data_IF_889224181466
#
_entry.id   IF_889224181466
#
_cell.length_a   1.000
_cell.length_b   1.000
_cell.length_c   1.000
_cell.angle_alpha   90.00
_cell.angle_beta   90.00
_cell.angle_gamma   90.00
#
_symmetry.space_group_name_H-M   'P 1'
#
loop_
_entity.id
_entity.type
_entity.pdbx_description
1 polymer ?
#
# COMPACT_ATOMS: atom_id res chain seq x y z
N UNK A 1 -34.88 7.45 -16.51
CA UNK A 1 -34.65 6.43 -15.46
C UNK A 1 -34.96 7.01 -14.05
N UNK A 2 -36.02 7.38 -13.74
CA UNK A 2 -36.72 8.32 -12.40
C UNK A 2 -35.98 7.79 -10.96
N UNK A 3 -35.35 8.27 -10.52
CA UNK A 3 -34.62 7.38 -9.57
C UNK A 3 -35.97 7.39 -8.05
N UNK A 4 -35.95 6.61 -8.01
CA UNK A 4 -37.10 6.25 -7.07
C UNK A 4 -37.03 7.06 -5.67
N UNK A 5 -38.43 7.75 -4.92
CA UNK A 5 -37.77 8.39 -3.44
C UNK A 5 -36.68 7.41 -2.70
N UNK A 6 -36.99 6.10 -2.54
CA UNK A 6 -36.04 5.09 -1.74
C UNK A 6 -34.95 5.17 -2.00
N UNK A 7 -34.25 5.43 -2.99
CA UNK A 7 -32.55 5.67 -3.14
C UNK A 7 -32.36 6.87 -3.47
N UNK A 8 -32.94 8.12 -2.42
CA UNK A 8 -32.31 9.66 -1.81
C UNK A 8 -31.84 9.09 -0.44
N UNK A 9 -32.56 8.65 0.26
CA UNK A 9 -32.77 8.23 1.23
C UNK A 9 -31.38 7.70 1.74
N UNK A 10 -30.72 6.35 1.08
CA UNK A 10 -30.19 5.81 1.05
C UNK A 10 -28.86 5.83 0.29
N UNK A 11 -28.45 6.98 -0.35
CA UNK A 11 -27.80 7.65 -0.91
C UNK A 11 -27.66 9.38 0.04
N UNK A 12 -28.05 9.85 0.93
CA UNK A 12 -27.89 10.44 1.71
C UNK A 12 -27.47 9.96 2.97
N UNK A 13 -27.88 8.69 3.77
CA UNK A 13 -27.47 7.78 4.74
C UNK A 13 -26.21 6.89 4.18
N UNK A 14 -25.86 6.86 3.19
CA UNK A 14 -25.06 6.40 2.71
C UNK A 14 -23.90 7.87 2.52
N UNK A 15 -23.83 9.28 2.20
CA UNK A 15 -22.92 10.16 2.24
C UNK A 15 -23.34 10.40 3.78
N UNK A 16 -24.27 10.47 4.28
CA UNK A 16 -23.66 11.01 5.51
C UNK A 16 -22.59 9.91 6.55
N UNK A 17 -22.61 9.07 6.11
CA UNK A 17 -22.09 7.54 6.61
C UNK A 17 -20.79 7.63 6.11
N UNK A 18 -20.17 8.11 4.54
CA UNK A 18 -19.49 8.27 4.27
C UNK A 18 -18.54 9.32 4.32
N UNK A 19 -19.16 10.53 4.66
CA UNK A 19 -18.71 11.41 5.57
C UNK A 19 -17.81 11.36 6.91
N UNK A 20 -18.76 10.36 7.44
CA UNK A 20 -17.97 10.06 8.78
C UNK A 20 -16.63 8.87 8.56
N UNK A 21 -16.81 8.50 7.49
CA UNK A 21 -16.44 6.80 7.01
C UNK A 21 -15.52 7.27 5.85
N UNK A 22 -15.19 8.05 5.14
CA UNK A 22 -14.17 8.46 3.65
C UNK A 22 -12.67 8.48 4.99
N UNK A 23 -13.04 9.17 6.12
CA UNK A 23 -11.33 9.05 7.14
C UNK A 23 -11.22 7.34 7.07
N UNK A 24 -11.95 6.71 7.00
CA UNK A 24 -12.11 5.00 7.38
C UNK A 24 -11.61 4.35 5.76
N UNK A 25 -12.19 4.87 4.86
CA UNK A 25 -11.54 4.37 3.63
C UNK A 25 -10.01 4.68 3.12
N UNK A 26 -9.40 5.96 3.46
CA UNK A 26 -8.03 6.30 3.49
C UNK A 26 -7.03 5.42 4.38
N UNK A 27 -7.80 5.19 5.29
CA UNK A 27 -7.09 5.07 6.71
C UNK A 27 -6.99 3.51 6.52
N UNK A 28 -6.83 2.88 5.43
CA UNK A 28 -6.40 1.81 5.15
C UNK A 28 -5.28 1.70 4.15
N UNK A 29 -5.06 2.65 3.65
CA UNK A 29 -4.27 2.97 2.48
C UNK A 29 -3.02 3.88 2.36
N UNK A 30 -3.06 5.26 3.31
CA UNK A 30 -2.06 5.80 3.81
C UNK A 30 -2.50 6.83 4.76
N UNK A 31 -1.65 6.92 5.70
CA UNK A 31 -1.68 8.05 6.96
C UNK A 31 -1.98 9.46 6.23
N UNK A 32 -2.88 9.60 7.19
CA UNK A 32 -3.24 11.72 7.13
C UNK A 32 -2.78 12.44 8.53
N UNK A 33 -1.52 12.95 7.81
CA UNK A 33 -1.21 13.59 9.36
C UNK A 33 -1.85 15.29 9.51
N UNK A 34 -2.28 15.79 10.47
CA UNK A 34 -3.24 16.57 10.92
C UNK A 34 -1.77 17.72 10.85
N UNK A 35 -2.09 19.22 11.22
CA UNK A 35 -0.74 19.80 11.23
C UNK A 35 -1.08 20.02 12.95
N UNK A 36 -0.30 19.65 13.73
CA UNK A 36 0.13 19.45 14.97
C UNK A 36 1.05 20.66 15.53
N UNK A 37 0.14 21.78 16.15
CA UNK A 37 0.84 22.52 17.18
C UNK A 37 1.66 21.90 17.88
N UNK A 38 2.96 22.55 18.34
CA UNK A 38 4.14 22.11 19.06
C UNK A 38 3.38 22.16 20.31
N UNK A 39 3.44 21.22 20.77
CA UNK A 39 3.36 20.53 22.33
C UNK A 39 4.57 19.42 23.15
N UNK A 40 5.19 20.42 23.78
CA UNK A 40 6.16 19.53 24.30
C UNK A 40 6.09 18.61 25.37
N UNK A 41 6.35 17.21 25.50
CA UNK A 41 6.38 16.56 26.51
C UNK A 41 7.82 15.17 26.32
N UNK A 42 8.89 15.08 27.53
CA UNK A 42 9.66 14.29 27.52
C UNK A 42 8.98 12.75 28.24
N UNK A 43 9.66 11.68 27.97
CA UNK A 43 10.06 10.51 28.47
C UNK A 43 10.58 9.22 28.05
N UNK A 44 11.57 9.07 28.03
CA UNK A 44 12.02 7.53 27.52
C UNK A 44 12.73 6.80 28.03
N UNK A 45 12.28 5.34 28.95
CA UNK A 45 13.36 4.66 30.19
C UNK A 45 14.08 3.91 29.28
N UNK A 46 15.31 3.71 29.27
CA UNK A 46 16.34 3.06 28.81
C UNK A 46 16.04 0.88 28.77
N UNK A 47 15.22 0.23 28.52
CA UNK A 47 15.55 -0.89 28.40
C UNK A 47 16.67 -2.10 27.92
N UNK A 48 17.42 -2.37 29.03
CA UNK A 48 18.72 -3.56 28.37
C UNK A 48 18.30 -4.56 28.09
N UNK A 49 18.11 -4.78 26.73
CA UNK A 49 17.83 -6.60 26.60
C UNK A 49 19.19 -7.30 26.29
N UNK A 50 19.22 -8.94 27.02
CA UNK A 50 20.47 -9.54 27.39
C UNK A 50 20.76 -10.27 25.61
N UNK A 51 21.89 -9.82 25.15
CA UNK A 51 22.68 -9.88 23.42
C UNK A 51 22.85 -11.83 23.40
N UNK A 52 22.77 -12.37 24.87
CA UNK A 52 23.38 -14.07 24.43
C UNK A 52 22.80 -14.77 24.15
N UNK A 53 21.21 -14.90 23.58
CA UNK A 53 20.64 -15.91 22.59
C UNK A 53 20.37 -15.80 21.23
N UNK A 54 20.85 -14.82 20.00
CA UNK A 54 21.00 -14.66 19.09
C UNK A 54 21.48 -15.51 18.06
N UNK A 55 22.52 -16.12 18.52
CA UNK A 55 23.54 -16.62 17.40
C UNK A 55 23.26 -17.63 17.17
N UNK A 56 22.50 -18.62 17.51
CA UNK A 56 22.19 -20.17 17.11
C UNK A 56 21.24 -20.43 16.50
N UNK A 57 20.48 -19.58 16.38
CA UNK A 57 19.73 -19.54 15.37
C UNK A 57 20.00 -18.86 13.65
N UNK A 58 21.21 -18.81 13.34
CA UNK A 58 21.72 -18.21 12.19
C UNK A 58 21.82 -19.33 11.27
N UNK A 59 21.46 -20.58 11.52
CA UNK A 59 21.64 -21.30 10.16
C UNK A 59 20.54 -22.33 9.95
N UNK A 60 19.32 -22.12 10.70
CA UNK A 60 18.29 -22.61 9.36
C UNK A 60 17.99 -22.19 8.41
N UNK A 61 18.23 -23.07 7.78
CA UNK A 61 18.13 -23.43 6.42
C UNK A 61 17.86 -21.87 5.46
N UNK A 62 18.67 -22.07 4.26
CA UNK A 62 17.91 -21.22 3.58
C UNK A 62 16.51 -21.55 2.81
N UNK A 63 15.59 -20.48 3.74
CA UNK A 63 14.14 -20.40 3.28
C UNK A 63 14.21 -20.05 1.82
N UNK A 64 13.11 -21.25 1.27
CA UNK A 64 12.94 -20.56 -0.58
C UNK A 64 11.90 -20.32 -0.24
N UNK A 65 12.02 -18.83 -0.30
CA UNK A 65 11.20 -17.62 -0.35
C UNK A 65 10.46 -18.10 -1.22
N UNK A 66 10.76 -18.11 -2.76
CA UNK A 66 10.39 -18.30 -3.71
C UNK A 66 8.48 -19.59 -3.88
N UNK A 67 9.30 -20.85 -3.13
CA UNK A 67 8.41 -21.35 -2.37
C UNK A 67 7.31 -21.08 -1.49
N UNK A 68 8.05 -20.23 -0.34
CA UNK A 68 7.02 -19.76 0.47
C UNK A 68 6.02 -18.83 -0.57
N UNK A 69 6.38 -17.97 -1.15
CA UNK A 69 5.37 -17.30 -1.85
C UNK A 69 4.40 -17.87 -2.59
N UNK A 70 4.58 -18.80 -3.61
CA UNK A 70 4.16 -19.35 -4.22
C UNK A 70 2.77 -20.26 -3.55
N UNK A 71 3.59 -20.94 -2.48
CA UNK A 71 2.77 -21.16 -1.29
C UNK A 71 1.46 -20.40 -0.77
N UNK A 72 2.02 -19.25 -0.10
CA UNK A 72 1.12 -18.31 0.51
C UNK A 72 -0.05 -17.79 -0.70
N UNK A 73 0.14 -17.60 -1.70
CA UNK A 73 -0.19 -16.65 -3.35
C UNK A 73 -1.49 -18.01 -3.20
N UNK A 74 -1.11 -19.54 -3.50
CA UNK A 74 -2.34 -20.61 -3.41
C UNK A 74 -3.52 -20.23 -2.66
N UNK A 75 -2.86 -20.54 -1.16
CA UNK A 75 -3.62 -19.95 -0.55
C UNK A 75 -4.70 -19.05 0.31
N UNK A 76 -4.16 -17.47 -0.19
CA UNK A 76 -4.79 -16.56 -0.57
C UNK A 76 -6.05 -16.87 -1.71
N UNK A 77 -5.54 -17.45 -2.93
CA UNK A 77 -6.33 -17.57 -3.86
C UNK A 77 -7.34 -18.74 -3.96
N UNK A 78 -7.12 -19.71 -3.09
CA UNK A 78 -8.34 -20.54 -3.00
C UNK A 78 -9.37 -19.93 -2.19
N UNK A 79 -9.02 -19.51 -0.86
CA UNK A 79 -9.36 -18.61 -0.26
C UNK A 79 -10.60 -17.99 -0.75
N UNK A 80 -9.62 -16.78 -2.24
CA UNK A 80 -10.79 -15.93 -2.41
C UNK A 80 -11.56 -16.78 -3.57
N UNK A 81 -11.56 -17.85 -3.74
CA UNK A 81 -12.21 -18.11 -4.84
C UNK A 81 -13.11 -19.42 -3.98
N UNK A 82 -13.43 -19.39 -3.05
CA UNK A 82 -14.26 -20.03 -1.92
C UNK A 82 -14.47 -22.04 -2.27
N UNK A 83 -12.90 -22.30 -3.10
CA UNK A 83 -12.91 -23.90 -3.17
C UNK A 83 -12.62 -24.53 -1.80
N UNK A 84 -12.09 -23.34 -1.01
CA UNK A 84 -11.94 -24.15 0.83
C UNK A 84 -13.43 -24.73 1.30
N UNK A 85 -14.12 -25.58 0.96
CA UNK A 85 -15.36 -26.22 1.63
C UNK A 85 -15.11 -26.13 3.55
N UNK A 86 -13.99 -26.09 3.34
CA UNK A 86 -13.80 -25.45 5.03
C UNK A 86 -13.60 -23.88 5.43
N UNK A 87 -14.72 -23.31 5.65
CA UNK A 87 -14.19 -22.22 6.57
C UNK A 87 -13.28 -21.95 7.03
N UNK A 88 -12.72 -20.42 6.97
CA UNK A 88 -10.77 -20.47 7.39
C UNK A 88 -10.81 -20.71 8.67
N UNK A 89 -10.35 -22.39 8.78
CA UNK A 89 -9.63 -22.62 9.69
C UNK A 89 -8.65 -22.11 10.36
N UNK A 90 -8.54 -22.54 11.80
CA UNK A 90 -7.67 -21.56 12.58
C UNK A 90 -6.26 -21.97 12.03
N UNK A 91 -6.01 -23.42 12.04
CA UNK A 91 -4.79 -24.06 11.30
C UNK A 91 -4.25 -23.43 9.75
N UNK A 92 -5.22 -22.90 9.28
CA UNK A 92 -4.80 -22.24 7.78
C UNK A 92 -4.36 -21.03 7.97
N UNK A 93 -5.21 -20.14 9.02
CA UNK A 93 -4.94 -18.90 9.08
C UNK A 93 -3.79 -18.79 10.11
N UNK A 94 -3.42 -19.61 10.63
CA UNK A 94 -2.16 -19.92 11.57
C UNK A 94 -0.95 -19.98 10.14
N UNK A 95 -1.27 -21.04 9.26
CA UNK A 95 -0.27 -21.56 8.01
C UNK A 95 0.16 -19.79 7.44
N UNK A 96 -1.47 -19.12 7.03
CA UNK A 96 -0.90 -18.08 6.09
C UNK A 96 -0.02 -17.06 7.07
N UNK A 97 -0.40 -16.62 8.35
CA UNK A 97 0.61 -16.03 9.57
C UNK A 97 1.81 -16.31 9.39
N UNK A 98 1.89 -17.43 9.33
CA UNK A 98 3.21 -17.91 9.88
C UNK A 98 4.15 -17.79 8.21
N UNK A 99 3.97 -18.00 7.12
CA UNK A 99 4.19 -18.14 5.68
C UNK A 99 4.00 -16.72 5.54
N UNK A 100 3.59 -15.49 5.81
CA UNK A 100 3.46 -13.91 5.86
C UNK A 100 5.29 -13.50 6.71
N UNK A 101 5.01 -14.54 7.88
CA UNK A 101 6.27 -14.25 8.65
C UNK A 101 7.83 -14.60 8.22
N UNK A 102 7.54 -15.78 7.67
CA UNK A 102 8.80 -16.29 6.72
C UNK A 102 9.55 -15.32 5.87
N UNK A 103 8.70 -14.71 4.71
CA UNK A 103 8.66 -13.85 3.66
C UNK A 103 9.42 -12.55 4.12
N UNK A 104 8.56 -12.21 5.47
CA UNK A 104 9.43 -10.77 5.56
C UNK A 104 10.66 -10.62 6.58
N UNK A 105 11.01 -12.16 6.86
CA UNK A 105 12.48 -12.67 7.63
C UNK A 105 13.05 -12.69 6.14
N UNK A 106 12.99 -13.04 5.36
CA UNK A 106 13.63 -13.28 4.07
C UNK A 106 14.31 -11.73 3.48
N UNK A 107 13.84 -10.86 4.09
CA UNK A 107 14.38 -9.35 3.43
C UNK A 107 14.81 -9.35 1.82
N UNK A 108 13.75 -9.77 1.29
CA UNK A 108 14.22 -9.78 -0.64
C UNK A 108 14.98 -8.56 -1.31
N UNK A 109 15.40 -9.05 -2.26
CA UNK A 109 15.14 -7.54 -3.08
C UNK A 109 14.84 -7.64 -4.06
N UNK A 110 14.63 -6.40 -4.94
CA UNK A 110 12.99 -6.20 -5.53
C UNK A 110 13.28 -5.29 -6.39
N UNK A 111 12.58 -5.41 -8.11
CA UNK A 111 12.79 -4.46 -8.76
C UNK A 111 11.42 -3.58 -8.63
N UNK A 112 11.82 -2.43 -8.39
CA UNK A 112 10.33 -1.25 -8.60
C UNK A 112 9.59 -1.32 -9.46
N UNK A 113 10.15 -1.75 -10.56
CA UNK A 113 9.36 -1.53 -12.12
C UNK A 113 8.37 -2.80 -12.32
N UNK A 114 8.91 -3.77 -11.43
CA UNK A 114 8.15 -5.35 -11.68
C UNK A 114 7.61 -5.59 -10.55
N UNK A 115 7.67 -5.20 -9.62
CA UNK A 115 6.94 -5.48 -8.25
C UNK A 115 6.21 -4.21 -7.44
N UNK A 116 6.45 -3.10 -8.06
CA UNK A 116 5.70 -1.66 -7.69
C UNK A 116 5.09 -1.22 -8.18
N UNK A 117 5.01 -0.56 -9.36
CA UNK A 117 4.76 -0.19 -10.35
C UNK A 117 4.29 -1.31 -11.40
N UNK A 118 2.77 -1.07 -11.79
CA UNK A 118 1.95 -1.86 -12.97
C UNK A 118 1.05 -1.90 -12.69
N UNK A 119 0.06 -3.25 -12.94
CA UNK A 119 -1.77 -3.31 -12.49
C UNK A 119 -1.85 -3.46 -11.17
N UNK A 120 -2.92 -2.93 -11.00
CA UNK A 120 -3.96 -3.06 -9.72
C UNK A 120 -3.25 -4.49 -9.10
N UNK A 121 -3.53 -4.11 -7.65
CA UNK A 121 -3.03 -5.24 -6.70
C UNK A 121 -4.04 -5.49 -5.44
N UNK A 122 -5.00 -6.44 -6.12
CA UNK A 122 -6.00 -6.87 -5.17
C UNK A 122 -5.28 -7.14 -2.98
N UNK A 123 -5.87 -6.41 -2.38
CA UNK A 123 -5.97 -6.86 -0.74
C UNK A 123 -6.66 -8.24 -0.97
N UNK A 124 -6.23 -9.33 -0.39
CA UNK A 124 -6.86 -10.48 -0.18
C UNK A 124 -6.35 -10.60 0.86
N UNK A 125 -5.68 -10.39 2.19
CA UNK A 125 -5.79 -10.64 3.65
C UNK A 125 -5.07 -9.72 4.22
N UNK A 126 -6.28 -9.39 5.30
CA UNK A 126 -5.33 -8.25 6.23
C UNK A 126 -5.24 -9.34 7.50
N UNK A 127 -4.40 -8.33 8.86
CA UNK A 127 -4.17 -9.18 10.13
C UNK A 127 -3.52 -7.74 10.72
N UNK A 128 -3.85 -8.29 12.05
CA UNK A 128 -3.21 -7.01 13.42
C UNK A 128 -4.17 -5.85 13.47
N UNK A 129 -5.33 -6.35 12.75
CA UNK A 129 -6.34 -5.11 13.46
C UNK A 129 -7.09 -6.23 14.30
N UNK A 130 -6.90 -5.37 15.81
CA UNK A 130 -8.47 -5.67 16.55
C UNK A 130 -9.58 -5.46 16.43
N UNK A 131 -10.27 -4.60 15.02
CA UNK A 131 -11.24 -3.96 14.64
C UNK A 131 -11.26 -4.25 13.16
N UNK A 132 -12.15 -5.23 11.96
CA UNK A 132 -12.46 -5.00 10.99
C UNK A 132 -12.34 -3.37 10.30
N UNK A 133 -11.13 -2.99 9.48
CA UNK A 133 -11.65 -1.77 8.65
C UNK A 133 -12.64 -1.51 7.97
N UNK A 134 -13.51 -0.34 8.31
CA UNK A 134 -14.88 -0.10 7.83
C UNK A 134 -15.27 -0.64 6.06
N UNK A 135 -14.34 -0.42 5.58
CA UNK A 135 -14.48 -0.74 4.09
C UNK A 135 -15.03 -2.45 4.02
N UNK A 136 -13.97 -3.01 5.23
CA UNK A 136 -13.99 -4.19 4.86
C UNK A 136 -15.65 -4.88 5.11
N UNK A 137 -16.12 -4.54 6.47
CA UNK A 137 -17.15 -4.38 6.98
C UNK A 137 -18.57 -4.11 5.90
N UNK A 138 -18.32 -3.16 4.87
CA UNK A 138 -19.35 -2.94 3.29
C UNK A 138 -18.96 -4.11 2.28
N UNK A 139 -17.66 -4.64 2.22
CA UNK A 139 -17.24 -5.34 1.20
C UNK A 139 -18.12 -6.73 1.87
N UNK A 140 -18.60 -7.19 3.10
CA UNK A 140 -19.08 -8.07 3.70
C UNK A 140 -20.75 -8.12 3.61
N UNK A 141 -21.24 -7.03 3.35
CA UNK A 141 -22.46 -6.53 2.96
C UNK A 141 -23.29 -6.88 1.20
N UNK A 142 -22.33 -6.77 0.54
CA UNK A 142 -21.99 -7.12 -1.01
C UNK A 142 -22.78 -8.52 -1.28
N UNK A 143 -23.45 -8.24 -2.12
CA UNK A 143 -24.10 -9.61 -2.62
C UNK A 143 -24.09 -11.27 -2.76
N UNK A 144 -24.12 -12.28 -1.80
CA UNK A 144 -23.14 -13.41 -1.55
C UNK A 144 -22.55 -13.85 -3.08
N UNK A 145 -22.87 -13.87 -4.37
CA UNK A 145 -22.56 -14.60 -5.38
C UNK A 145 -21.34 -13.18 -6.02
N UNK A 146 -21.10 -12.14 -5.42
CA UNK A 146 -19.96 -11.24 -6.17
C UNK A 146 -19.10 -10.66 -4.97
N UNK A 147 -17.84 -10.89 -5.59
CA UNK A 147 -16.77 -10.20 -4.22
C UNK A 147 -16.36 -8.98 -4.86
N UNK A 148 -16.49 -7.97 -3.84
CA UNK A 148 -15.97 -7.01 -4.37
C UNK A 148 -13.98 -6.67 -4.04
N UNK A 149 -13.75 -5.83 -4.78
CA UNK A 149 -12.54 -5.68 -4.77
C UNK A 149 -11.73 -4.49 -4.52
N UNK A 150 -10.92 -4.35 -3.32
CA UNK A 150 -10.40 -3.58 -3.09
C UNK A 150 -8.52 -3.59 -3.54
N UNK A 151 -8.13 -2.83 -3.29
CA UNK A 151 -6.82 -2.53 -4.16
C UNK A 151 -6.19 -1.70 -4.07
N UNK A 152 -4.63 -1.33 -4.70
CA UNK A 152 -3.31 -0.32 -4.86
C UNK A 152 -3.19 -0.37 -6.57
N UNK A 153 -3.09 0.71 -6.79
CA UNK A 153 -1.86 0.60 -7.95
C UNK A 153 -1.09 1.47 -7.91
N UNK A 154 0.24 1.46 -8.26
CA UNK A 154 1.01 2.36 -8.18
C UNK A 154 1.88 2.42 -9.63
N UNK A 155 1.85 3.53 -9.86
CA UNK A 155 2.42 4.00 -11.54
C UNK A 155 3.28 5.24 -11.55
N UNK A 156 4.34 5.26 -12.51
CA UNK A 156 4.98 6.92 -12.59
C UNK A 156 4.30 7.64 -13.42
N UNK A 157 4.08 8.92 -13.12
CA UNK A 157 3.54 10.43 -14.09
C UNK A 157 4.74 10.35 -15.54
N UNK A 158 3.93 11.56 -15.99
CA UNK A 158 5.34 11.67 -17.11
C UNK A 158 6.67 11.99 -16.96
N UNK A 159 6.67 12.77 -15.36
CA UNK A 159 7.96 13.28 -14.68
C UNK A 159 8.77 11.85 -14.11
N UNK A 160 8.25 11.00 -13.96
CA UNK A 160 8.63 9.93 -12.98
C UNK A 160 8.32 9.82 -11.71
N UNK A 161 7.54 11.03 -11.19
CA UNK A 161 7.04 10.82 -10.09
C UNK A 161 6.03 9.93 -9.91
N UNK A 162 6.63 9.40 -8.30
CA UNK A 162 5.33 8.18 -7.94
C UNK A 162 4.26 8.64 -7.68
N UNK A 163 2.85 7.66 -8.44
CA UNK A 163 1.18 7.78 -8.41
C UNK A 163 1.07 6.53 -7.53
N UNK A 164 0.05 7.00 -6.68
CA UNK A 164 -0.99 5.93 -6.42
C UNK A 164 -2.48 5.91 -6.43
N UNK A 165 -2.94 4.86 -6.63
CA UNK A 165 -4.55 4.81 -6.40
C UNK A 165 -4.58 3.93 -6.03
N UNK A 166 -5.81 4.09 -4.72
CA UNK A 166 -6.64 3.20 -4.25
C UNK A 166 -8.25 2.85 -4.62
N UNK A 167 -7.80 1.99 -4.63
CA UNK A 167 -9.55 1.90 -5.12
C UNK A 167 -10.21 0.78 -4.81
N UNK A 168 -11.22 1.26 -4.13
CA UNK A 168 -12.50 -0.59 -3.24
C UNK A 168 -14.03 -0.10 -4.14
N UNK A 169 -14.31 -0.93 -4.21
CA UNK A 169 -15.57 -1.50 -4.61
C UNK A 169 -16.64 -1.70 -3.20
N UNK A 170 -18.14 -0.92 -3.20
CA UNK A 170 -18.72 -1.25 -2.49
C UNK A 170 -19.89 -2.07 -3.07
N UNK A 171 -20.34 -1.78 -4.22
CA UNK A 171 -21.43 -2.68 -4.94
C UNK A 171 -20.67 -2.92 -6.25
N UNK A 172 -19.59 -3.86 -6.80
CA UNK A 172 -19.50 -3.63 -7.60
C UNK A 172 -18.59 -2.49 -7.99
N UNK A 173 -17.92 -2.80 -9.84
CA UNK A 173 -17.32 -1.41 -10.65
C UNK A 173 -18.23 -0.37 -10.33
N UNK A 174 -19.58 -0.83 -10.36
CA UNK A 174 -20.62 0.38 -10.82
C UNK A 174 -20.90 1.33 -9.41
N UNK A 175 -20.04 0.73 -8.55
CA UNK A 175 -19.92 1.56 -7.39
C UNK A 175 -19.01 1.57 -6.46
N UNK A 176 -17.87 2.13 -6.60
CA UNK A 176 -16.79 2.17 -6.06
C UNK A 176 -16.33 3.27 -5.40
N UNK A 177 -15.45 3.47 -4.47
CA UNK A 177 -14.51 4.88 -4.30
C UNK A 177 -13.06 4.12 -4.49
N UNK A 178 -12.52 5.43 -5.00
CA UNK A 178 -11.13 6.02 -5.37
C UNK A 178 -9.68 6.97 -5.07
N UNK A 179 -8.65 7.19 -4.01
CA UNK A 179 -8.55 8.05 -3.38
C UNK A 179 -6.89 8.23 -4.39
N UNK A 180 -6.96 8.63 -4.82
CA UNK A 180 -5.78 9.17 -5.63
C UNK A 180 -4.31 10.22 -4.99
N UNK A 181 -3.34 9.60 -5.02
CA UNK A 181 -1.69 10.05 -4.30
C UNK A 181 -0.82 9.93 -5.11
N UNK A 182 0.43 11.00 -4.62
CA UNK A 182 1.38 10.44 -4.84
C UNK A 182 2.32 10.06 -3.94
N UNK A 183 3.66 8.91 -4.39
CA UNK A 183 4.13 8.56 -3.20
C UNK A 183 5.52 8.71 -3.65
N UNK A 184 6.22 8.45 -2.51
CA UNK A 184 8.04 8.93 -2.85
C UNK A 184 8.68 7.95 -1.94
N UNK A 185 9.80 7.65 -2.34
CA UNK A 185 10.71 6.71 -1.31
C UNK A 185 11.24 7.58 -0.46
N UNK A 186 10.73 7.13 0.70
CA UNK A 186 11.08 7.99 2.21
C UNK A 186 12.95 7.63 2.26
N UNK A 187 13.58 9.01 2.12
CA UNK A 187 14.84 8.53 2.80
C UNK A 187 15.25 8.76 3.93
N UNK A 188 15.68 7.43 4.63
CA UNK A 188 16.24 7.73 6.11
C UNK A 188 16.78 8.89 7.19
N UNK A 189 17.26 10.14 6.05
CA UNK A 189 17.68 11.77 6.24
C UNK A 189 16.55 12.78 6.26
N UNK A 190 15.51 12.21 5.46
CA UNK A 190 14.26 13.12 5.76
C UNK A 190 14.01 13.30 6.88
N UNK A 191 13.86 12.61 7.98
CA UNK A 191 13.28 12.51 9.76
C UNK A 191 14.37 14.35 10.47
N UNK A 192 15.17 14.48 10.00
CA UNK A 192 16.10 16.05 10.62
C UNK A 192 15.92 17.03 10.10
N UNK A 193 15.81 17.73 9.38
CA UNK A 193 15.12 18.95 9.14
C UNK A 193 14.25 19.29 7.62
N UNK A 194 13.38 19.79 8.08
CA UNK A 194 11.54 20.59 7.53
C UNK A 194 12.51 21.98 8.08
N UNK A 195 13.81 22.38 7.90
CA UNK A 195 14.13 23.28 7.56
C UNK A 195 14.74 24.05 6.04
N UNK A 196 13.68 25.03 5.47
CA UNK A 196 13.96 25.76 4.59
C UNK A 196 15.45 26.14 4.25
N UNK A 197 15.68 25.48 3.01
CA UNK A 197 17.65 25.27 2.91
C UNK A 197 17.57 26.81 1.97
N UNK A 198 18.74 27.98 2.64
CA UNK A 198 18.57 28.90 2.08
C UNK A 198 19.43 28.47 0.58
N UNK A 199 18.47 29.06 -0.37
CA UNK A 199 19.28 29.07 -1.93
C UNK A 199 20.86 29.20 -1.80
N UNK A 200 21.51 28.15 -2.50
CA UNK A 200 22.89 28.18 -2.70
C UNK A 200 23.05 28.86 -3.84
N UNK A 201 23.64 29.96 -4.03
CA UNK A 201 24.03 30.63 -5.59
C UNK A 201 25.00 29.33 -6.24
N UNK A 202 24.49 29.55 -7.31
CA UNK A 202 24.93 28.46 -8.65
C UNK A 202 26.10 29.26 -9.00
N UNK A 203 27.00 28.58 -9.44
CA UNK A 203 28.26 28.93 -9.73
C UNK A 203 28.49 29.11 -11.42
N UNK A 204 28.55 29.89 -11.85
CA UNK A 204 28.68 29.68 -13.58
C UNK A 204 29.83 28.79 -13.83
N UNK A 205 30.61 28.21 -13.11
CA UNK A 205 31.57 26.88 -13.69
C UNK A 205 30.74 25.70 -14.05
N UNK A 206 30.44 25.32 -13.05
CA UNK A 206 29.16 24.27 -13.16
C UNK A 206 28.63 23.87 -14.15
N UNK A 207 28.38 25.00 -15.10
CA UNK A 207 27.48 24.93 -16.01
C UNK A 207 28.40 24.68 -17.38
N UNK A 208 30.24 24.37 -17.14
CA UNK A 208 31.23 24.12 -18.24
C UNK A 208 31.23 22.58 -18.23
N UNK A 209 31.53 22.07 -17.70
CA UNK A 209 31.80 21.08 -16.88
C UNK A 209 30.55 19.38 -17.48
N UNK A 210 29.32 20.22 -18.08
CA UNK A 210 28.63 19.52 -18.00
C UNK A 210 28.58 19.14 -19.79
N UNK A 211 28.81 19.95 -20.06
CA UNK A 211 29.13 20.57 -21.81
C UNK A 211 30.49 19.47 -22.09
N UNK A 212 31.66 19.25 -21.84
CA UNK A 212 32.01 18.77 -21.52
C UNK A 212 32.31 17.37 -21.73
N UNK A 213 31.37 16.48 -20.86
CA UNK A 213 30.60 15.49 -20.77
C UNK A 213 30.32 14.77 -21.76
N UNK A 214 29.35 15.31 -22.58
CA UNK A 214 28.37 15.02 -23.76
C UNK A 214 29.44 15.01 -24.84
N UNK A 215 30.55 14.90 -25.32
CA UNK A 215 31.04 14.89 -26.78
C UNK A 215 32.09 13.79 -26.76
N UNK A 216 32.08 12.47 -25.54
CA UNK A 216 32.37 11.10 -25.92
C UNK A 216 31.26 10.28 -25.81
N UNK A 217 31.58 9.72 -27.52
CA UNK A 217 30.45 9.08 -27.52
C UNK A 217 30.59 7.50 -27.46
N UNK A 218 29.85 7.14 -26.36
CA UNK A 218 29.92 6.03 -25.93
C UNK A 218 28.63 4.76 -25.95
N UNK A 219 28.63 4.38 -27.10
CA UNK A 219 27.77 3.08 -27.36
C UNK A 219 26.71 2.96 -26.54
N UNK A 220 25.17 3.54 -26.92
CA UNK A 220 24.40 3.82 -25.71
C UNK A 220 23.21 2.53 -25.77
N UNK A 221 23.66 1.61 -25.89
CA UNK A 221 22.64 0.43 -26.40
C UNK A 221 22.68 -0.94 -24.83
N UNK A 222 23.92 -0.43 -24.22
CA UNK A 222 23.83 -1.56 -22.96
C UNK A 222 22.19 -1.46 -22.00
N UNK A 223 21.31 -1.88 -21.53
CA UNK A 223 20.44 -1.40 -20.61
C UNK A 223 21.16 -0.99 -19.23
N UNK A 224 20.49 0.19 -18.69
CA UNK A 224 21.32 0.71 -17.06
C UNK A 224 20.90 -0.81 -16.46
N UNK A 225 22.09 -0.82 -16.10
CA UNK A 225 21.52 -2.12 -14.76
C UNK A 225 20.69 -2.11 -13.89
N UNK A 226 19.90 -3.03 -13.60
CA UNK A 226 18.54 -3.12 -12.85
C UNK A 226 18.31 -2.21 -11.55
N UNK A 227 18.05 -1.39 -11.07
CA UNK A 227 18.13 -0.73 -9.87
C UNK A 227 17.11 -1.85 -8.52
N UNK A 228 18.26 -2.53 -8.14
CA UNK A 228 17.37 -2.96 -7.07
C UNK A 228 16.89 -2.54 -5.60
N UNK A 229 16.11 -2.83 -4.87
CA UNK A 229 15.53 -2.06 -3.80
C UNK A 229 15.71 -3.08 -2.63
N UNK A 230 16.03 -3.03 -1.15
CA UNK A 230 16.04 -4.15 -0.48
C UNK A 230 14.73 -3.74 0.58
N UNK A 231 14.25 -5.16 0.41
CA UNK A 231 13.18 -4.60 2.00
C UNK A 231 13.83 -4.81 3.35
N UNK A 232 12.70 -3.88 4.16
CA UNK A 232 11.74 -3.02 4.47
C UNK A 232 11.90 -2.18 3.52
N UNK A 233 11.66 -1.31 3.65
CA UNK A 233 11.27 -0.27 2.30
C UNK A 233 10.10 0.86 2.93
N UNK A 234 10.64 1.84 3.57
CA UNK A 234 9.25 2.78 3.82
C UNK A 234 8.92 3.86 2.63
N UNK A 235 7.63 4.19 2.16
CA UNK A 235 7.43 5.38 1.16
C UNK A 235 6.12 6.29 2.06
N UNK A 236 6.51 7.38 1.62
CA UNK A 236 5.65 8.23 2.04
C UNK A 236 4.50 8.76 1.09
N UNK A 237 3.19 8.19 1.28
CA UNK A 237 2.46 8.14 0.55
C UNK A 237 1.66 9.96 1.29
N UNK A 238 1.10 10.36 -0.29
CA UNK A 238 0.15 11.75 0.08
C UNK A 238 -1.35 11.61 -0.78
N UNK A 239 -2.47 11.45 0.15
CA UNK A 239 -3.46 11.21 -0.52
C UNK A 239 -4.14 12.39 -1.00
N UNK A 240 -4.24 12.86 -1.90
CA UNK A 240 -4.52 14.35 -2.94
C UNK A 240 -6.08 14.42 -3.01
N UNK A 241 -6.61 13.53 -3.38
CA UNK A 241 -8.23 13.56 -4.22
C UNK A 241 -8.90 12.65 -3.88
N UNK A 242 -9.73 12.17 -3.11
CA UNK A 242 -10.80 11.12 -3.07
C UNK A 242 -12.34 11.36 -3.92
N UNK A 243 -12.48 10.42 -4.37
CA UNK A 243 -13.88 10.04 -5.16
C UNK A 243 -14.65 9.17 -4.35
N UNK A 244 -15.75 9.55 -4.96
CA UNK A 244 -17.61 8.30 -4.75
C UNK A 244 -17.86 7.84 -6.30
N UNK A 245 -17.77 6.76 -7.03
CA UNK A 245 -18.13 6.99 -8.25
C UNK A 245 -19.14 5.79 -8.25
N UNK A 246 -19.81 6.35 -8.65
CA UNK A 246 -21.40 5.80 -8.83
C UNK A 246 -22.30 6.01 -10.15
N UNK A 247 -22.88 4.89 -10.61
CA UNK A 247 -22.74 4.68 -12.04
C UNK A 247 -22.12 5.45 -13.12
N UNK A 248 -20.95 5.60 -12.80
CA UNK A 248 -19.94 6.47 -13.77
C UNK A 248 -20.21 8.22 -13.03
N UNK A 249 -20.68 8.37 -12.57
CA UNK A 249 -20.40 9.70 -11.79
C UNK A 249 -19.61 9.83 -10.92
N UNK A 250 -18.80 11.00 -11.05
CA UNK A 250 -17.90 11.30 -9.65
C UNK A 250 -18.56 11.90 -8.90
N UNK A 251 -18.06 11.79 -7.67
CA UNK A 251 -18.37 12.99 -6.58
C UNK A 251 -17.27 12.97 -6.13
N UNK A 252 -16.37 14.56 -6.06
CA UNK A 252 -15.12 14.30 -4.85
C UNK A 252 -15.31 14.77 -3.73
N UNK A 253 -14.59 14.02 -2.67
CA UNK A 253 -14.46 13.91 -1.47
C UNK A 253 -13.53 14.88 -1.02
N UNK A 254 -13.50 15.54 -0.15
CA UNK A 254 -12.52 16.74 0.43
C UNK A 254 -11.57 16.18 1.40
N UNK A 255 -11.18 14.68 0.88
CA UNK A 255 -10.43 14.30 2.06
C UNK A 255 -8.99 13.93 1.33
N UNK A 256 -8.13 14.63 2.26
CA UNK A 256 -6.12 14.47 2.03
C UNK A 256 -5.59 13.84 2.98
N UNK A 257 -4.33 13.01 2.99
CA UNK A 257 -3.38 13.28 4.15
C UNK A 257 -2.14 12.59 3.95
N UNK A 258 -1.59 11.86 4.30
CA UNK A 258 -0.19 11.85 4.37
C UNK A 258 0.43 10.58 5.74
N UNK A 259 1.36 10.08 5.00
CA UNK A 259 1.24 8.70 5.65
C UNK A 259 2.47 7.71 5.20
N UNK A 260 3.47 6.54 6.35
CA UNK A 260 4.04 5.97 5.67
C UNK A 260 3.05 4.45 5.78
N UNK A 261 3.94 3.91 4.54
CA UNK A 261 3.46 2.63 4.35
C UNK A 261 5.05 2.35 4.30
N UNK A 262 5.26 0.93 5.16
CA UNK A 262 6.30 0.05 5.17
C UNK A 262 6.35 -1.30 3.89
N UNK A 263 6.64 -1.24 2.83
CA UNK A 263 6.89 -2.45 2.37
C UNK A 263 7.80 -3.70 2.78
N UNK A 264 7.08 -4.68 3.44
CA UNK A 264 7.53 -5.67 4.00
C UNK A 264 8.42 -6.70 3.06
N UNK A 265 7.97 -7.31 2.37
CA UNK A 265 7.61 -8.52 1.30
C UNK A 265 7.72 -7.49 -0.38
N UNK A 266 8.24 -7.62 -1.30
CA UNK A 266 7.48 -7.82 -3.02
C UNK A 266 8.16 -8.65 -3.87
N UNK A 267 7.26 -9.36 -4.67
CA UNK A 267 7.49 -10.14 -6.06
C UNK A 267 6.73 -9.56 -6.88
N UNK A 268 6.94 -9.84 -8.28
CA UNK A 268 5.87 -9.49 -9.27
C UNK A 268 4.43 -9.51 -9.14
N UNK A 269 4.16 -10.73 -8.37
CA UNK A 269 3.01 -11.36 -7.87
C UNK A 269 2.41 -11.04 -6.42
N UNK A 270 3.28 -10.57 -5.64
CA UNK A 270 2.13 -10.66 -4.35
C UNK A 270 3.42 -9.56 -3.64
N UNK A 271 2.92 -8.44 -2.49
CA UNK A 271 3.27 -7.67 -1.92
C UNK A 271 2.80 -7.61 -0.14
N UNK A 272 3.81 -7.61 0.51
CA UNK A 272 3.30 -7.16 2.02
C UNK A 272 3.81 -5.38 2.76
N UNK A 273 2.53 -4.83 3.14
CA UNK A 273 2.90 -3.97 3.45
C UNK A 273 2.42 -3.91 4.73
N UNK A 274 3.36 -2.96 5.45
CA UNK A 274 2.71 -2.60 7.12
C UNK A 274 2.37 -1.44 7.51
N UNK A 275 1.29 -0.53 8.38
CA UNK A 275 1.41 0.33 8.83
C UNK A 275 1.99 1.16 9.89
N UNK A 276 3.12 1.80 9.66
CA UNK A 276 4.39 2.33 10.84
C UNK A 276 3.50 2.74 11.99
N UNK A 277 2.87 3.82 11.93
CA UNK A 277 2.52 5.13 12.53
C UNK A 277 1.05 4.77 13.21
N UNK A 278 0.77 4.51 14.65
CA UNK A 278 -0.16 5.20 15.28
C UNK A 278 0.07 6.41 15.10
N UNK A 279 -1.73 6.99 15.00
CA UNK A 279 -2.22 8.83 15.20
C UNK A 279 -3.44 8.48 15.65
N UNK A 280 -3.74 9.61 15.60
CA UNK A 280 -4.84 10.00 16.15
C UNK A 280 -6.00 9.25 15.90
N UNK A 281 -6.11 8.60 14.75
CA UNK A 281 -7.43 8.51 14.14
C UNK A 281 -7.25 6.57 13.63
N UNK A 282 -5.54 6.37 13.49
CA UNK A 282 -5.53 4.73 13.08
C UNK A 282 -4.46 4.23 14.53
N UNK A 283 -5.77 3.51 15.60
CA UNK A 283 -5.93 3.15 16.74
C UNK A 283 -4.57 1.81 16.40
N UNK A 284 -4.62 1.18 15.29
CA UNK A 284 -3.75 0.27 14.45
C UNK A 284 -2.70 0.36 13.78
N UNK A 285 -1.45 0.85 14.57
CA UNK A 285 -0.24 0.40 14.24
C UNK A 285 -0.03 -1.20 13.92
N UNK A 286 0.62 -1.64 12.52
CA UNK A 286 0.65 -3.18 12.75
C UNK A 286 -0.47 -3.61 11.64
N UNK A 287 -1.36 -2.85 11.23
CA UNK A 287 -2.07 -3.55 9.95
C UNK A 287 -1.08 -4.42 9.14
N UNK A 288 -1.42 -5.42 9.29
CA UNK A 288 -0.39 -5.96 7.67
C UNK A 288 -1.25 -6.16 6.59
N UNK A 289 -1.07 -5.79 5.23
CA UNK A 289 -1.58 -6.25 4.29
C UNK A 289 -0.96 -7.02 3.37
N UNK A 290 -1.81 -7.98 2.85
CA UNK A 290 -1.10 -8.69 1.73
C UNK A 290 -1.76 -8.74 0.25
N UNK A 291 -1.16 -8.27 -0.74
CA UNK A 291 -1.68 -7.80 -1.68
C UNK A 291 -1.32 -8.81 -2.90
N UNK A 292 -2.29 -9.14 -4.00
CA UNK A 292 -1.87 -10.25 -5.44
C UNK A 292 -2.18 -9.37 -6.46
N UNK A 293 -1.20 -9.71 -7.36
CA UNK A 293 -1.85 -8.88 -9.07
C UNK A 293 -3.46 -9.29 -9.58
N UNK A 294 -4.01 -8.18 -9.79
CA UNK A 294 -5.11 -8.44 -10.01
C UNK A 294 -5.57 -9.14 -11.04
N UNK A 295 -4.72 -9.50 -12.32
CA UNK A 295 -5.03 -10.95 -12.91
C UNK A 295 -5.00 -11.97 -12.72
N UNK A 296 -4.28 -11.95 -11.22
CA UNK A 296 -4.36 -13.50 -11.19
C UNK A 296 -5.50 -13.70 -9.87
N UNK A 297 -6.29 -12.82 -9.75
CA UNK A 297 -7.95 -12.91 -8.99
C UNK A 297 -8.81 -13.13 -9.40
N UNK A 298 -9.16 -12.18 -10.50
CA UNK A 298 -9.63 -11.70 -11.40
C UNK A 298 -9.41 -11.58 -12.98
N UNK A 299 -9.87 -12.78 -13.78
CA UNK A 299 -9.13 -12.82 -15.25
C UNK A 299 -9.76 -11.40 -16.13
N UNK A 300 -10.98 -11.14 -16.27
CA UNK A 300 -11.30 -9.95 -16.97
C UNK A 300 -11.69 -8.80 -16.20
N UNK A 301 -10.34 -8.16 -15.79
CA UNK A 301 -9.89 -7.18 -15.19
C UNK A 301 -9.96 -6.07 -16.03
N UNK A 302 -10.73 -5.41 -16.81
CA UNK A 302 -10.48 -3.79 -17.45
C UNK A 302 -9.79 -2.68 -16.73
N UNK A 303 -8.32 -2.35 -17.26
CA UNK A 303 -7.71 -1.25 -16.81
C UNK A 303 -8.41 -0.11 -16.56
N UNK A 304 -8.31 0.64 -14.95
CA UNK A 304 -8.86 1.59 -14.19
C UNK A 304 -8.09 3.13 -15.84
N UNK A 305 -9.36 3.36 -16.56
CA UNK A 305 -8.81 4.92 -17.37
C UNK A 305 -9.12 6.10 -16.51
#
# INVERSE_FOLDING_TARGET
MTLTSTVLPFLLTIYSFLCESSDAFIQSFVPVVPHIRKGSAHFTPAIRLRASSFVEIARTSSVDVSKASSELQSLLLDRWNGKSESVDTLEKIERIEKIIDQLIQGQVEYDENDCLYGPLYATIYTTGVKTKPLWEQFASLATADKKNISGQKYFKDSNGDGKVINYSEVYGRSFHIRADGNVALRTPLELIEATPKPATPQSPIDSLTSFLNNIGGKNKNMPAPKKLSKCPTDYLATVTKASFNLFGKSLDLPVKGTGIARLLYADPNLRIFVSVTENDWEQTAGLKVVQVRIDLVEEEWEELS
#
